data_IF_467373143721
#
_entry.id   IF_467373143721
#
_cell.length_a   1.000
_cell.length_b   1.000
_cell.length_c   1.000
_cell.angle_alpha   90.00
_cell.angle_beta   90.00
_cell.angle_gamma   90.00
#
_symmetry.space_group_name_H-M   'P 1'
#
loop_
_entity.id
_entity.type
_entity.pdbx_description
1 polymer ?
#
# COMPACT_ATOMS: atom_id res chain seq x y z
N UNK A 1 1.22 8.72 -0.67
CA UNK A 1 -0.02 8.64 0.25
C UNK A 1 0.65 9.60 1.24
N UNK A 2 0.22 10.30 1.62
CA UNK A 2 0.19 10.89 3.11
C UNK A 2 -0.03 10.02 4.07
N UNK A 3 0.04 9.97 5.49
CA UNK A 3 -0.30 9.61 6.73
C UNK A 3 -1.55 9.95 6.43
N UNK A 4 -1.73 11.03 6.54
CA UNK A 4 -3.26 11.62 6.66
C UNK A 4 -4.74 11.18 5.96
N UNK A 5 -3.61 10.73 4.93
CA UNK A 5 -5.04 10.17 3.46
C UNK A 5 -5.12 8.85 3.69
N UNK A 6 -4.00 8.23 4.07
CA UNK A 6 -4.57 6.82 4.49
C UNK A 6 -5.14 6.97 5.80
N UNK A 7 -5.27 7.04 6.64
CA UNK A 7 -6.12 7.44 8.14
C UNK A 7 -7.44 7.88 7.65
N UNK A 8 -7.64 8.24 6.55
CA UNK A 8 -9.15 9.16 6.12
C UNK A 8 -10.09 7.77 5.42
N UNK A 9 -9.26 6.78 5.15
CA UNK A 9 -9.89 5.68 4.05
C UNK A 9 -10.72 4.99 5.29
N UNK A 10 -12.21 4.53 4.55
CA UNK A 10 -12.57 3.63 5.53
C UNK A 10 -11.97 2.43 5.19
N UNK A 11 -12.75 1.11 6.13
CA UNK A 11 -11.46 -0.08 5.60
C UNK A 11 -11.73 -0.85 4.68
N UNK A 12 -12.71 -0.52 4.34
CA UNK A 12 -12.67 -1.26 2.57
C UNK A 12 -12.21 -0.69 1.65
N UNK A 13 -12.11 0.74 1.89
CA UNK A 13 -11.79 1.34 0.69
C UNK A 13 -9.80 1.19 0.56
N UNK A 14 -9.64 0.79 2.22
CA UNK A 14 -8.58 0.35 2.72
C UNK A 14 -7.54 -0.71 1.99
N UNK A 15 -8.40 -1.93 1.88
CA UNK A 15 -8.08 -2.78 1.68
C UNK A 15 -8.17 -3.10 -0.01
N UNK A 16 -8.80 -2.16 -0.98
CA UNK A 16 -9.00 -1.96 -2.21
C UNK A 16 -7.67 -1.79 -2.65
N UNK A 17 -7.38 -0.33 -1.53
CA UNK A 17 -6.30 0.20 -2.20
C UNK A 17 -4.74 -0.07 -1.96
N UNK A 18 -4.99 -1.34 -0.89
CA UNK A 18 -3.85 -2.06 -0.71
C UNK A 18 -3.20 -3.09 -1.68
N UNK A 19 -4.88 -3.45 -2.45
CA UNK A 19 -4.97 -4.82 -3.42
C UNK A 19 -4.02 -4.35 -4.52
N UNK A 20 -4.77 -2.68 -4.87
CA UNK A 20 -4.15 -2.19 -6.10
C UNK A 20 -2.76 -1.60 -5.99
N UNK A 21 -2.59 -1.26 -5.32
CA UNK A 21 -1.14 -0.91 -4.94
C UNK A 21 -0.64 -1.68 -4.96
N UNK A 22 -0.04 -2.53 -4.37
CA UNK A 22 0.23 -3.81 -4.57
C UNK A 22 0.70 -4.75 -5.42
N UNK A 23 -0.62 -4.46 -6.42
CA UNK A 23 -0.18 -5.13 -7.73
C UNK A 23 0.50 -4.06 -8.88
N UNK A 24 0.12 -2.89 -8.62
CA UNK A 24 0.88 -1.74 -9.27
C UNK A 24 2.45 -1.72 -9.13
N UNK A 25 2.74 -2.29 -8.21
CA UNK A 25 4.35 -2.30 -7.63
C UNK A 25 4.82 -3.27 -8.12
N UNK A 26 4.01 -4.55 -8.08
CA UNK A 26 4.39 -5.76 -8.72
C UNK A 26 4.69 -5.48 -10.36
N UNK A 27 3.99 -4.92 -10.77
CA UNK A 27 3.83 -4.68 -12.68
C UNK A 27 4.61 -3.67 -12.67
N UNK A 28 5.14 -2.66 -11.86
CA UNK A 28 6.46 -2.06 -12.44
C UNK A 28 7.66 -2.66 -11.83
N UNK A 29 7.46 -3.36 -10.57
CA UNK A 29 8.88 -4.40 -11.17
C UNK A 29 9.40 -4.89 -11.97
N UNK A 30 8.10 -5.62 -12.60
CA UNK A 30 8.60 -6.49 -13.50
C UNK A 30 8.83 -5.79 -15.31
N UNK A 31 8.47 -4.42 -15.18
CA UNK A 31 8.64 -3.80 -16.52
C UNK A 31 10.06 -2.72 -15.88
N UNK A 32 10.19 -2.96 -14.84
CA UNK A 32 11.47 -2.44 -15.04
C UNK A 32 12.72 -3.36 -15.22
N UNK A 33 12.36 -4.72 -14.95
CA UNK A 33 13.28 -5.53 -15.13
C UNK A 33 13.64 -6.17 -16.81
N UNK A 34 12.80 -5.94 -16.97
CA UNK A 34 12.64 -5.81 -18.66
C UNK A 34 13.33 -4.71 -19.30
N UNK A 35 12.82 -3.85 -18.91
CA UNK A 35 13.23 -2.42 -19.44
C UNK A 35 13.56 -1.11 -18.49
N UNK A 36 14.99 -1.42 -18.38
CA UNK A 36 15.22 -0.56 -17.03
C UNK A 36 15.52 1.24 -17.55
N UNK A 37 14.74 1.72 -18.37
CA UNK A 37 14.17 2.94 -18.45
C UNK A 37 13.39 4.11 -17.28
N UNK A 38 12.52 3.12 -16.47
CA UNK A 38 11.64 3.60 -15.25
C UNK A 38 12.77 4.10 -14.42
N UNK A 39 12.48 5.39 -13.87
CA UNK A 39 13.08 5.57 -11.93
C UNK A 39 12.76 4.62 -11.17
N UNK A 40 14.12 4.81 -10.67
CA UNK A 40 14.24 3.38 -9.40
C UNK A 40 13.22 4.06 -8.46
N UNK A 41 12.64 5.92 -8.62
CA UNK A 41 12.70 6.56 -7.56
C UNK A 41 11.27 6.15 -7.49
N UNK A 42 10.23 6.07 -8.08
CA UNK A 42 9.11 5.67 -8.86
C UNK A 42 8.68 3.75 -7.92
N UNK A 43 9.52 3.50 -7.74
CA UNK A 43 9.20 2.16 -7.24
C UNK A 43 9.56 1.98 -6.07
N UNK A 44 10.51 3.17 -5.57
CA UNK A 44 10.81 2.86 -3.79
C UNK A 44 9.40 3.81 -3.61
N UNK A 45 8.68 4.62 -4.47
CA UNK A 45 7.98 5.78 -3.28
C UNK A 45 6.56 4.47 -3.22
N UNK A 46 6.61 3.91 -4.50
CA UNK A 46 5.12 3.46 -4.24
C UNK A 46 5.44 1.58 -3.25
N UNK A 47 6.64 1.21 -3.25
CA UNK A 47 6.83 0.50 -2.03
C UNK A 47 6.92 1.28 -0.82
N UNK A 48 6.55 2.63 -0.26
CA UNK A 48 6.30 3.33 1.03
C UNK A 48 4.87 3.41 0.88
N UNK A 49 3.97 3.42 -0.05
CA UNK A 49 2.93 3.56 0.30
C UNK A 49 2.29 2.79 0.19
N UNK A 50 2.27 1.63 -0.32
CA UNK A 50 1.89 0.29 -0.13
C UNK A 50 2.21 -0.29 1.64
N UNK A 51 3.31 -0.34 1.88
CA UNK A 51 3.73 0.03 3.45
C UNK A 51 2.91 0.44 4.39
N UNK A 52 2.92 2.03 4.32
CA UNK A 52 1.62 2.65 5.03
C UNK A 52 0.01 1.83 4.59
N UNK A 53 -0.02 1.70 3.64
CA UNK A 53 -1.61 1.06 3.72
C UNK A 53 -1.71 -0.18 4.44
N UNK A 54 -0.59 -1.09 3.81
CA UNK A 54 -0.66 -2.46 5.15
C UNK A 54 -0.14 -1.98 6.67
N UNK A 55 0.09 -1.25 6.90
CA UNK A 55 0.15 -1.07 8.20
C UNK A 55 -0.90 -0.27 9.10
N UNK A 56 -1.59 0.61 7.73
CA UNK A 56 -3.12 0.99 8.56
C UNK A 56 -4.09 0.27 9.00
N UNK A 57 -3.83 -0.78 7.91
CA UNK A 57 -5.26 -2.06 7.91
C UNK A 57 -4.53 -3.01 8.59
N UNK A 58 -3.42 -3.35 8.97
CA UNK A 58 -3.16 -4.25 9.98
C UNK A 58 -3.05 -3.85 11.20
N UNK A 59 -3.36 -2.15 11.91
CA UNK A 59 -3.49 -1.66 12.83
C UNK A 59 -5.13 -2.06 13.30
N UNK A 60 -6.23 -1.26 12.14
CA UNK A 60 -7.36 -1.51 12.40
C UNK A 60 -7.49 -2.93 12.52
N UNK A 61 -7.00 -4.06 11.59
CA UNK A 61 -7.86 -5.40 11.97
C UNK A 61 -7.16 -5.74 13.38
N UNK A 62 -6.05 -5.35 13.83
CA UNK A 62 -5.24 -5.81 15.18
C UNK A 62 -6.38 -4.96 16.29
N UNK A 63 -7.04 -3.71 16.25
CA UNK A 63 -7.76 -3.12 17.00
C UNK A 63 -9.31 -3.57 17.20
N UNK A 64 -9.94 -3.94 15.93
CA UNK A 64 -11.13 -4.52 15.91
C UNK A 64 -10.55 -6.33 16.48
N UNK A 65 -9.76 -6.73 16.59
CA UNK A 65 -9.79 -7.95 17.33
C UNK A 65 -9.48 -7.98 18.86
N UNK A 66 -8.75 -6.46 19.10
CA UNK A 66 -8.67 -6.24 20.65
C UNK A 66 -10.17 -5.70 20.92
N UNK A 67 -10.93 -5.55 20.14
CA UNK A 67 -11.93 -4.41 20.82
C UNK A 67 -13.46 -6.15 20.94
N UNK A 68 -13.05 -7.24 20.47
CA UNK A 68 -13.33 -8.55 20.76
C UNK A 68 -13.34 -9.13 21.91
N UNK A 69 -12.19 -8.38 22.53
CA UNK A 69 -11.67 -9.36 23.57
C UNK A 69 -12.18 -8.58 24.83
#
# INVERSE_FOLDING_TARGET
MKSAEVKGLSTKELRERVDAEAHALIQMKINHSISPLDSPAKIKQLRRTVARLKTELHQREHQTTNVKD
#
